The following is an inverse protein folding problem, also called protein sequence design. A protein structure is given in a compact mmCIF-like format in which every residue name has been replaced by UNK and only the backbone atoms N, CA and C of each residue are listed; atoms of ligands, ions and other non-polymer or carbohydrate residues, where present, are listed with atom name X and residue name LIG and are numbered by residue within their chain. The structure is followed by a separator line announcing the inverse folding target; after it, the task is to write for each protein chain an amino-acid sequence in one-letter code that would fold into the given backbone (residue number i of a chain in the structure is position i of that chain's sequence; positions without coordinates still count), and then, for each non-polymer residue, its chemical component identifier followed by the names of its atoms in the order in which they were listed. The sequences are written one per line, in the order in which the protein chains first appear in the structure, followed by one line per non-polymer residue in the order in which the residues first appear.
data_IF_962866773418
#
_entry.id   IF_962866773418
#
_cell.length_a   1.000
_cell.length_b   1.000
_cell.length_c   1.000
_cell.angle_alpha   90.00
_cell.angle_beta   90.00
_cell.angle_gamma   90.00
#
_symmetry.space_group_name_H-M   'P 1'
#
loop_
_entity.id
_entity.type
_entity.pdbx_description
1 polymer ?
#
# COMPACT_ATOMS: atom_id res chain seq x y z
N UNK A 1 -27.42 -11.99 7.15
CA UNK A 1 -26.53 -12.09 6.32
C UNK A 1 -25.91 -10.97 5.43
N UNK A 2 -24.48 -10.53 6.15
CA UNK A 2 -23.95 -9.39 5.24
C UNK A 2 -23.98 -9.83 3.56
N UNK A 3 -23.66 -9.05 2.87
CA UNK A 3 -23.94 -8.88 1.14
C UNK A 3 -22.40 -8.56 1.48
N UNK A 4 -21.45 -9.82 0.84
CA UNK A 4 -20.06 -9.74 0.45
C UNK A 4 -20.01 -8.97 -0.96
N UNK A 5 -19.81 -7.63 -0.25
CA UNK A 5 -19.48 -6.39 -1.43
C UNK A 5 -17.83 -6.58 -1.87
N UNK A 6 -17.85 -8.01 -2.62
CA UNK A 6 -16.59 -8.39 -3.09
C UNK A 6 -16.03 -7.15 -4.04
N UNK A 7 -16.78 -6.75 -4.60
CA UNK A 7 -16.83 -5.64 -5.98
C UNK A 7 -17.50 -4.14 -5.70
N UNK A 8 -17.49 -2.98 -5.96
CA UNK A 8 -18.23 -2.02 -5.39
C UNK A 8 -19.49 -2.51 -6.84
N UNK A 9 -20.50 -1.55 -6.51
CA UNK A 9 -21.82 -1.72 -7.67
C UNK A 9 -21.26 -1.11 -8.56
N UNK A 10 -20.84 -1.23 -9.69
CA UNK A 10 -20.60 0.24 -10.67
C UNK A 10 -19.49 1.18 -10.45
N UNK A 11 -18.27 1.19 -11.26
CA UNK A 11 -17.78 2.93 -11.35
C UNK A 11 -18.80 3.88 -11.50
N UNK A 12 -18.20 5.41 -10.89
CA UNK A 12 -19.24 6.17 -12.11
C UNK A 12 -18.72 5.97 -13.13
N UNK A 13 -19.84 6.66 -14.58
CA UNK A 13 -19.69 6.45 -15.62
C UNK A 13 -18.08 6.87 -16.29
N UNK A 14 -16.99 6.61 -16.94
CA UNK A 14 -16.02 6.94 -17.70
C UNK A 14 -15.10 8.12 -17.10
N UNK A 15 -14.85 7.43 -15.16
CA UNK A 15 -13.46 8.04 -14.42
C UNK A 15 -12.57 7.23 -15.76
N UNK A 16 -11.19 8.37 -15.57
CA UNK A 16 -9.74 8.10 -16.04
C UNK A 16 -8.99 7.46 -15.04
N UNK A 17 -8.02 6.83 -15.27
CA UNK A 17 -7.16 5.73 -14.20
C UNK A 17 -7.02 6.62 -13.18
N UNK A 18 -6.76 7.29 -12.74
CA UNK A 18 -6.30 8.71 -11.51
C UNK A 18 -7.53 8.42 -11.01
N UNK A 19 -8.70 8.58 -11.25
CA UNK A 19 -9.96 8.60 -10.70
C UNK A 19 -10.61 7.73 -10.61
N UNK A 20 -9.93 6.89 -10.93
CA UNK A 20 -11.11 5.11 -10.65
C UNK A 20 -9.88 4.73 -9.56
N UNK A 21 -8.66 5.05 -9.51
CA UNK A 21 -8.16 4.32 -8.81
C UNK A 21 -8.17 5.05 -7.24
N UNK A 22 -8.68 6.48 -7.16
CA UNK A 22 -9.28 7.51 -5.72
C UNK A 22 -10.20 7.07 -5.30
N UNK A 23 -11.55 7.17 -6.46
CA UNK A 23 -12.68 6.34 -6.23
C UNK A 23 -12.93 4.96 -5.65
N UNK A 24 -11.85 3.92 -6.16
CA UNK A 24 -11.78 3.14 -5.27
C UNK A 24 -11.18 3.21 -3.90
N UNK A 25 -10.28 3.32 -3.21
CA UNK A 25 -9.67 3.62 -2.34
C UNK A 25 -10.42 4.59 -1.55
N UNK A 26 -11.38 5.36 -1.52
CA UNK A 26 -12.26 6.16 -1.05
C UNK A 26 -13.27 5.52 -0.38
N UNK A 27 -13.82 4.31 -1.79
CA UNK A 27 -15.06 3.70 -1.51
C UNK A 27 -14.95 2.13 -0.65
N UNK A 28 -13.77 2.40 -0.17
CA UNK A 28 -13.42 0.67 0.87
C UNK A 28 -12.55 -0.12 0.52
N UNK A 29 -12.06 -0.08 -0.51
CA UNK A 29 -11.12 -0.93 -1.59
C UNK A 29 -10.11 -0.69 -2.17
N UNK A 30 -9.16 -0.28 -1.06
CA UNK A 30 -7.54 0.06 -0.98
C UNK A 30 -6.91 -0.37 -2.02
N UNK A 31 -6.49 -1.81 -1.71
CA UNK A 31 -6.12 -2.93 -2.15
C UNK A 31 -6.32 -2.98 -3.38
N UNK A 32 -7.85 -3.01 -4.13
CA UNK A 32 -8.28 -3.16 -5.08
C UNK A 32 -7.57 -1.87 -6.31
N UNK A 33 -7.94 -0.69 -5.09
CA UNK A 33 -7.71 0.61 -6.00
C UNK A 33 -5.62 0.08 -6.52
N UNK A 34 -5.19 0.00 -5.67
CA UNK A 34 -3.81 -0.16 -5.64
C UNK A 34 -3.47 -1.32 -6.90
N UNK A 35 -4.34 -2.45 -6.81
CA UNK A 35 -4.21 -3.16 -8.06
C UNK A 35 -4.50 -2.71 -9.69
N UNK A 36 -5.21 -1.60 -9.23
CA UNK A 36 -5.70 -0.74 -10.85
C UNK A 36 -4.36 -0.32 -11.73
N UNK A 37 -3.20 0.19 -11.13
CA UNK A 37 -1.95 0.64 -11.44
C UNK A 37 -1.20 -0.43 -12.61
N UNK A 38 -1.76 -2.04 -11.65
CA UNK A 38 -1.11 -2.88 -12.69
C UNK A 38 -1.68 -3.23 -14.04
N UNK A 39 -1.31 -2.05 -15.11
CA UNK A 39 -2.18 -2.41 -16.24
C UNK A 39 -1.08 -1.97 -17.09
N UNK A 40 -0.79 -2.70 -18.04
CA UNK A 40 0.25 -2.75 -18.86
C UNK A 40 -0.01 -1.21 -20.11
N UNK A 41 -1.34 -0.46 -20.03
CA UNK A 41 -1.42 0.93 -20.21
C UNK A 41 -1.16 1.86 -19.90
N UNK A 42 -0.40 1.61 -18.99
CA UNK A 42 -0.58 2.36 -17.29
C UNK A 42 1.42 2.43 -17.94
N UNK A 43 2.02 1.62 -19.15
CA UNK A 43 3.26 1.94 -18.78
C UNK A 43 3.77 3.52 -19.58
N UNK A 44 4.78 3.78 -19.28
CA UNK A 44 5.59 5.34 -19.78
C UNK A 44 4.84 6.69 -18.91
N UNK A 45 3.45 6.26 -18.20
CA UNK A 45 2.16 7.16 -17.77
C UNK A 45 2.20 7.14 -16.02
N UNK A 46 2.99 6.02 -15.21
CA UNK A 46 2.78 5.42 -14.24
C UNK A 46 2.85 7.21 -13.51
N UNK A 47 3.99 7.84 -13.08
CA UNK A 47 4.34 8.93 -12.35
C UNK A 47 2.97 9.90 -13.15
N UNK A 48 2.44 10.03 -13.74
CA UNK A 48 1.39 11.09 -13.67
C UNK A 48 0.09 10.83 -13.38
N UNK A 49 -0.35 9.28 -13.63
CA UNK A 49 -1.49 8.63 -13.06
C UNK A 49 -1.22 8.44 -11.68
N UNK A 50 -0.31 8.08 -10.81
CA UNK A 50 -0.02 7.99 -9.92
C UNK A 50 0.08 9.57 -8.90
N UNK A 51 0.44 10.64 -9.77
CA UNK A 51 0.54 11.89 -9.13
C UNK A 51 -0.76 12.58 -9.24
N UNK A 52 -1.77 12.16 -10.41
CA UNK A 52 -3.25 12.82 -9.97
C UNK A 52 -4.03 12.36 -9.18
N UNK A 53 -3.66 10.70 -8.84
CA UNK A 53 -4.83 10.12 -7.60
C UNK A 53 -3.92 10.75 -6.11
N UNK A 54 -3.34 10.61 -6.24
CA UNK A 54 -2.26 10.82 -4.52
C UNK A 54 -3.24 12.82 -4.34
N UNK A 55 -3.13 13.48 -5.76
CA UNK A 55 -3.81 14.56 -5.22
C UNK A 55 -4.76 14.68 -5.29
N UNK A 56 -5.77 14.00 -5.52
CA UNK A 56 -7.34 13.75 -5.65
C UNK A 56 -7.90 13.63 -3.91
N UNK A 57 -6.73 11.92 -4.06
CA UNK A 57 -6.94 11.49 -2.55
C UNK A 57 -6.40 12.42 -1.33
N UNK A 58 -5.39 13.37 -1.47
CA UNK A 58 -4.70 13.99 -0.19
C UNK A 58 -5.86 15.21 -0.18
N UNK A 59 -6.44 15.72 -1.48
CA UNK A 59 -7.93 16.42 -1.03
C UNK A 59 -8.70 15.93 -0.29
N UNK A 60 -9.12 14.90 -0.14
CA UNK A 60 -10.26 14.45 0.30
C UNK A 60 -9.93 13.87 1.81
N UNK A 61 -8.12 13.34 2.19
CA UNK A 61 -7.28 13.49 3.40
C UNK A 61 -7.81 14.33 4.12
N UNK A 62 -7.70 15.31 3.69
CA UNK A 62 -7.71 16.81 4.71
C UNK A 62 -9.29 17.41 4.70
N UNK A 63 -10.08 16.72 3.94
CA UNK A 63 -11.82 16.97 3.76
C UNK A 63 -12.13 16.28 5.01
N UNK A 64 -11.79 14.77 4.90
CA UNK A 64 -12.60 13.76 5.67
C UNK A 64 -11.38 13.02 6.67
N UNK A 65 -11.54 13.37 7.51
CA UNK A 65 -10.81 12.62 8.93
C UNK A 65 -10.94 10.78 8.66
N UNK A 66 -12.19 10.80 8.45
CA UNK A 66 -12.97 8.98 8.35
C UNK A 66 -12.20 8.41 7.29
N UNK A 67 -11.81 8.82 5.96
CA UNK A 67 -10.87 8.37 4.64
C UNK A 67 -9.48 8.17 5.23
N UNK A 68 -8.76 8.66 5.94
CA UNK A 68 -7.62 8.44 6.40
C UNK A 68 -6.84 6.99 6.51
N UNK A 69 -7.14 6.39 7.05
CA UNK A 69 -6.64 4.77 7.16
C UNK A 69 -6.91 3.92 6.04
N UNK A 70 -8.03 4.06 4.96
CA UNK A 70 -8.35 3.53 3.70
C UNK A 70 -7.15 4.12 2.54
N UNK A 71 -6.73 5.78 3.05
CA UNK A 71 -5.87 6.36 2.19
C UNK A 71 -4.66 5.84 2.07
N UNK A 72 -4.04 5.60 3.49
CA UNK A 72 -2.82 5.47 3.80
C UNK A 72 -2.92 3.62 3.34
N UNK A 73 -3.93 2.85 3.67
CA UNK A 73 -3.50 1.35 3.44
C UNK A 73 -3.69 1.85 1.61
N UNK A 74 -4.39 2.47 0.88
CA UNK A 74 -3.98 2.37 -0.63
C UNK A 74 -2.78 3.07 -1.04
N UNK A 75 -2.32 3.69 -0.27
CA UNK A 75 -0.72 3.93 -0.95
C UNK A 75 0.37 3.52 -0.43
N UNK A 76 0.18 2.92 0.51
CA UNK A 76 1.01 1.80 1.10
C UNK A 76 0.97 0.39 0.18
N UNK A 77 -0.03 -0.25 0.04
CA UNK A 77 -0.34 -1.20 -1.34
C UNK A 77 0.02 -0.76 -2.67
N UNK A 78 -0.05 0.12 -3.25
CA UNK A 78 0.90 1.19 -4.50
C UNK A 78 2.16 0.76 -4.24
N UNK A 79 2.66 1.55 -2.91
CA UNK A 79 4.03 0.92 -2.93
C UNK A 79 4.98 0.06 -2.81
N UNK A 80 3.92 -1.31 -2.53
CA UNK A 80 4.30 -2.24 -2.09
C UNK A 80 4.20 -3.20 -3.78
N UNK A 81 3.18 -2.79 -4.25
CA UNK A 81 2.89 -3.38 -5.80
C UNK A 81 4.45 -2.95 -6.77
N UNK A 82 4.56 -1.28 -6.21
CA UNK A 82 5.67 -1.16 -6.98
C UNK A 82 7.08 -1.44 -6.32
N UNK A 83 7.03 -1.89 -5.33
CA UNK A 83 8.60 -2.72 -4.35
C UNK A 83 8.84 -4.34 -5.34
N UNK A 84 7.74 -5.49 -4.96
CA UNK A 84 7.37 -6.28 -5.58
C UNK A 84 7.68 -6.55 -6.84
N UNK A 85 7.73 -7.67 -7.35
CA UNK A 85 7.62 -8.76 -8.43
C UNK A 85 6.66 -7.60 -9.51
N UNK A 86 5.45 -7.03 -9.45
CA UNK A 86 4.38 -7.49 -10.14
C UNK A 86 4.92 -6.27 -11.20
N UNK A 87 5.50 -5.40 -10.58
CA UNK A 87 5.99 -3.81 -11.66
C UNK A 87 6.67 -4.86 -12.75
N UNK A 88 7.34 -5.28 -12.48
CA UNK A 88 7.72 -6.37 -13.82
C UNK A 88 6.86 -7.13 -14.77
N UNK A 89 6.13 -7.34 -14.11
CA UNK A 89 5.46 -8.72 -14.88
C UNK A 89 4.41 -7.47 -15.53
N UNK A 90 3.86 -6.87 -15.11
CA UNK A 90 3.18 -5.52 -15.54
C UNK A 90 4.05 -4.67 -17.15
N UNK A 91 5.30 -4.41 -16.62
CA UNK A 91 6.44 -4.38 -17.22
C UNK A 91 6.95 -2.83 -17.48
N UNK A 92 6.93 -2.16 -16.21
CA UNK A 92 7.42 -0.97 -15.79
C UNK A 92 8.76 -1.17 -15.63
N UNK A 93 9.78 -0.37 -16.39
CA UNK A 93 11.02 -0.02 -15.90
C UNK A 93 11.43 0.41 -14.19
N UNK A 94 12.45 -0.38 -14.03
CA UNK A 94 13.40 -0.10 -12.65
C UNK A 94 13.06 1.71 -12.25
N UNK A 95 13.63 2.83 -13.69
CA UNK A 95 13.27 4.12 -13.46
C UNK A 95 11.99 4.64 -13.54
N UNK A 96 10.77 3.99 -13.26
CA UNK A 96 10.03 4.61 -14.04
C UNK A 96 8.99 4.03 -12.68
N UNK A 97 9.39 3.16 -12.17
CA UNK A 97 8.89 2.26 -11.04
C UNK A 97 9.20 2.88 -9.72
N UNK A 98 10.52 2.96 -9.29
CA UNK A 98 11.57 3.81 -8.58
C UNK A 98 11.17 5.32 -8.34
N UNK A 99 10.72 5.88 -9.61
CA UNK A 99 10.81 7.45 -9.02
C UNK A 99 8.50 7.81 -8.94
N UNK A 100 8.46 6.87 -9.20
CA UNK A 100 6.59 6.13 -9.03
C UNK A 100 6.71 6.28 -7.24
N UNK A 101 7.71 5.41 -6.70
CA UNK A 101 7.71 5.14 -5.45
C UNK A 101 8.32 6.04 -4.41
N UNK A 102 9.18 6.54 -5.04
CA UNK A 102 9.89 8.09 -4.43
C UNK A 102 8.33 9.22 -3.94
N UNK A 103 7.21 9.11 -5.00
CA UNK A 103 6.37 10.03 -5.50
C UNK A 103 5.22 9.56 -4.41
N UNK A 104 5.11 8.19 -4.06
CA UNK A 104 4.32 7.35 -2.80
C UNK A 104 4.85 7.90 -1.76
N UNK A 105 5.97 7.40 -1.51
CA UNK A 105 6.60 7.28 -0.16
C UNK A 105 6.65 9.63 0.22
N UNK A 106 6.86 10.24 -0.37
CA UNK A 106 6.77 11.69 -0.47
C UNK A 106 5.03 11.86 0.33
N UNK A 107 4.24 11.53 -0.44
CA UNK A 107 3.12 11.69 0.13
C UNK A 107 2.39 10.87 1.32
N UNK A 108 3.22 10.17 1.78
CA UNK A 108 3.03 9.20 2.79
C UNK A 108 3.39 9.64 3.71
N UNK A 109 4.98 10.40 3.50
CA UNK A 109 5.32 11.57 4.83
C UNK A 109 4.83 12.68 5.45
N UNK A 110 3.86 13.24 3.90
CA UNK A 110 3.17 14.10 3.93
C UNK A 110 1.93 13.92 4.96
N UNK A 111 1.36 12.94 4.67
CA UNK A 111 -0.22 12.70 5.46
C UNK A 111 0.40 11.71 6.86
N UNK A 112 1.32 11.51 7.23
CA UNK A 112 1.55 11.48 8.46
C UNK A 112 1.83 12.52 9.39
N UNK A 113 2.61 13.71 8.65
CA UNK A 113 2.74 14.82 9.39
C UNK A 113 1.08 15.47 9.76
N UNK A 114 0.26 15.57 8.87
CA UNK A 114 -1.06 15.87 9.19
C UNK A 114 -1.92 14.93 9.87
N UNK A 115 -1.72 13.60 10.16
CA UNK A 115 -1.88 12.78 10.63
C UNK A 115 -1.86 13.32 12.29
N UNK A 116 -0.19 13.56 12.15
CA UNK A 116 -0.14 13.80 13.58
C UNK A 116 -0.58 15.05 13.85
N UNK A 117 -1.38 15.77 13.50
CA UNK A 117 -0.96 17.85 13.51
C UNK A 117 -0.34 18.31 13.41
N UNK A 118 0.90 18.08 12.77
CA UNK A 118 2.27 18.54 12.59
C UNK A 118 2.40 19.83 11.47
N UNK A 119 1.42 20.15 10.16
CA UNK A 119 1.45 20.45 9.30
C UNK A 119 0.06 21.63 9.58
N UNK A 120 0.03 22.57 9.69
CA UNK A 120 -1.56 23.58 10.06
C UNK A 120 -2.54 23.55 8.95
N UNK A 121 -3.64 24.03 9.42
CA UNK A 121 -4.13 25.28 9.47
C UNK A 121 -5.24 25.26 10.74
N UNK A 122 -5.10 25.55 11.81
CA UNK A 122 -5.58 26.01 13.02
C UNK A 122 -4.91 25.03 14.01
N UNK A 123 -5.15 25.57 14.96
CA UNK A 123 -4.69 24.48 16.59
C UNK A 123 -6.17 23.49 16.49
N UNK A 124 -6.13 22.08 15.59
CA UNK A 124 -7.66 21.35 15.49
C UNK A 124 -6.71 20.82 17.22
N UNK A 125 -7.96 21.28 18.41
CA UNK A 125 -7.94 20.96 20.00
C UNK A 125 -9.04 19.80 19.33
N UNK A 126 -9.04 18.77 19.68
CA UNK A 126 -10.23 17.86 20.00
C UNK A 126 -10.79 18.70 21.42
N UNK A 127 -12.19 19.75 21.44
CA UNK A 127 -12.19 19.76 21.87
C UNK A 127 -12.67 18.26 22.92
N UNK A 128 -13.23 17.41 22.78
CA UNK A 128 -13.41 16.44 23.34
C UNK A 128 -12.82 14.73 22.69
N UNK A 129 -12.49 13.82 23.75
CA UNK A 129 -11.68 12.55 23.51
C UNK A 129 -10.59 12.74 23.01
N UNK A 130 -9.73 11.94 24.38
CA UNK A 130 -8.53 11.00 23.95
C UNK A 130 -8.83 9.99 23.25
N UNK A 131 -8.34 10.09 21.65
CA UNK A 131 -8.43 8.99 21.21
C UNK A 131 -8.93 9.10 19.73
N UNK A 132 -8.62 9.78 19.06
CA UNK A 132 -8.49 9.68 16.95
C UNK A 132 -7.08 8.70 16.79
N UNK A 133 -7.63 7.76 16.22
CA UNK A 133 -6.53 6.94 16.28
C UNK A 133 -5.37 7.57 15.18
N UNK A 134 -4.25 7.25 15.42
CA UNK A 134 -2.98 7.64 14.50
C UNK A 134 -3.08 6.52 13.55
N UNK A 135 -3.62 7.28 11.90
CA UNK A 135 -4.35 5.95 11.16
C UNK A 135 -2.84 5.66 10.18
N UNK A 136 -2.20 6.24 10.07
CA UNK A 136 -1.02 5.55 9.75
C UNK A 136 -0.22 4.34 10.67
N UNK A 137 0.04 4.68 11.84
CA UNK A 137 -0.22 3.30 12.95
C UNK A 137 -1.07 2.61 12.78
N UNK A 138 -2.33 2.89 12.57
CA UNK A 138 -3.35 1.80 12.76
C UNK A 138 -3.43 0.95 11.43
N UNK A 139 -2.90 1.50 10.42
CA UNK A 139 -2.77 1.14 9.25
C UNK A 139 -1.40 -0.39 8.94
N UNK A 140 -0.22 0.40 9.41
CA UNK A 140 0.87 -0.36 9.57
C UNK A 140 0.34 -1.54 10.64
N UNK A 141 0.27 -1.47 12.27
CA UNK A 141 -0.54 -2.44 12.73
C UNK A 141 -0.70 -3.72 12.11
N UNK A 142 -2.28 -3.45 11.62
CA UNK A 142 -2.86 -4.07 11.10
C UNK A 142 -2.08 -4.79 10.30
N UNK A 143 -0.91 -4.46 8.87
CA UNK A 143 -0.24 -5.13 8.12
C UNK A 143 0.46 -6.06 8.70
N UNK A 144 1.04 -5.50 9.18
CA UNK A 144 2.15 -6.61 10.14
C UNK A 144 1.23 -7.80 11.02
N UNK A 145 0.19 -7.61 11.47
CA UNK A 145 -0.54 -8.31 12.58
C UNK A 145 -0.96 -9.24 11.70
N UNK A 146 -1.35 -9.10 10.09
CA UNK A 146 -1.93 -10.18 9.48
C UNK A 146 -0.55 -10.58 8.98
N UNK A 147 0.65 -10.30 8.52
CA UNK A 147 1.40 -11.16 8.35
C UNK A 147 2.09 -12.27 9.37
N UNK A 148 1.73 -11.63 10.54
CA UNK A 148 2.30 -12.63 11.47
C UNK A 148 1.52 -13.29 12.01
N UNK A 149 0.22 -13.58 11.97
CA UNK A 149 -1.16 -14.60 11.74
C UNK A 149 -0.39 -15.72 10.84
N UNK A 150 -0.21 -15.45 9.85
CA UNK A 150 0.20 -16.26 8.31
C UNK A 150 0.90 -17.70 9.05
N UNK A 151 0.37 -18.99 9.31
CA UNK A 151 0.59 -20.11 9.39
C UNK A 151 0.99 -19.79 11.29
N UNK A 152 0.31 -19.33 12.03
CA UNK A 152 0.37 -19.00 12.97
C UNK A 152 1.51 -18.81 13.55
N UNK A 153 2.48 -17.68 12.86
CA UNK A 153 3.18 -17.31 13.44
C UNK A 153 4.89 -17.72 12.22
N UNK A 154 4.58 -19.22 11.97
CA UNK A 154 6.26 -20.20 11.49
C UNK A 154 5.90 -19.97 10.46
N UNK A 155 5.30 -18.01 9.41
CA UNK A 155 5.74 -18.59 7.77
C UNK A 155 6.99 -17.35 7.53
N UNK A 156 7.83 -17.77 6.36
CA UNK A 156 8.60 -16.66 6.09
C UNK A 156 7.90 -14.75 6.12
N UNK A 157 6.69 -15.22 5.91
CA UNK A 157 5.84 -14.09 5.99
C UNK A 157 5.85 -13.02 7.40
N UNK A 158 5.68 -13.96 7.89
CA UNK A 158 5.54 -13.80 9.32
C UNK A 158 7.07 -13.25 10.42
N UNK A 159 8.03 -13.38 9.84
CA UNK A 159 9.71 -13.42 9.92
C UNK A 159 9.37 -12.19 8.91
N UNK A 160 9.10 -11.81 7.88
CA UNK A 160 9.70 -10.58 7.25
C UNK A 160 8.60 -9.45 8.15
N UNK A 161 7.66 -9.56 8.68
CA UNK A 161 6.34 -8.64 9.70
C UNK A 161 7.96 -8.18 10.65
N UNK A 162 8.26 -9.28 11.63
CA UNK A 162 9.37 -9.21 12.55
C UNK A 162 10.20 -8.08 12.01
N UNK A 163 11.05 -8.48 11.02
CA UNK A 163 12.08 -7.33 10.16
C UNK A 163 11.51 -6.29 10.03
N UNK A 164 10.61 -5.75 9.49
CA UNK A 164 10.14 -4.55 9.21
C UNK A 164 9.80 -4.40 10.20
N UNK A 165 9.29 -4.63 11.47
CA UNK A 165 8.83 -3.81 12.55
C UNK A 165 10.06 -3.35 13.46
N UNK A 166 11.43 -4.25 13.50
CA UNK A 166 11.93 -4.17 14.25
C UNK A 166 12.94 -2.57 13.26
N UNK A 167 12.42 -2.63 12.11
CA UNK A 167 13.18 -1.40 11.12
C UNK A 167 12.44 0.01 11.42
N UNK A 168 10.99 -0.25 12.01
CA UNK A 168 10.06 0.93 11.93
C UNK A 168 10.68 2.03 13.53
N UNK A 169 10.97 3.47 12.58
CA UNK A 169 11.22 4.51 13.47
C UNK A 169 10.23 5.32 13.21
N UNK A 170 9.07 5.76 14.64
CA UNK A 170 8.79 6.28 15.35
C UNK A 170 8.34 7.58 15.07
N UNK A 171 9.53 8.58 14.20
CA UNK A 171 9.15 9.55 13.66
C UNK A 171 9.09 9.89 12.60
N UNK A 172 9.30 8.56 11.93
CA UNK A 172 9.04 8.56 10.00
C UNK A 172 8.64 7.17 9.89
N UNK A 173 7.58 6.95 10.49
CA UNK A 173 6.73 5.89 10.20
C UNK A 173 6.50 4.98 9.13
N UNK A 174 5.66 6.16 8.07
CA UNK A 174 5.72 5.63 7.23
C UNK A 174 6.65 5.23 5.60
N UNK A 175 7.82 5.98 5.90
CA UNK A 175 8.45 6.42 5.06
C UNK A 175 9.74 4.73 5.55
N UNK A 176 9.77 4.89 7.42
CA UNK A 176 10.48 3.60 7.73
C UNK A 176 10.24 2.28 6.82
N UNK A 177 8.50 2.36 7.29
CA UNK A 177 8.10 0.73 6.97
C UNK A 177 8.28 1.10 5.31
N UNK A 178 8.00 1.90 4.27
CA UNK A 178 8.44 1.43 2.91
C UNK A 178 9.95 1.00 2.85
N UNK A 179 10.99 1.64 3.62
CA UNK A 179 12.30 1.41 3.22
C UNK A 179 12.45 0.13 3.58
N UNK A 180 11.92 -0.21 4.92
CA UNK A 180 11.99 -1.54 5.66
C UNK A 180 11.52 -2.58 4.50
N UNK A 181 9.91 -2.47 4.36
CA UNK A 181 9.21 -3.58 3.23
C UNK A 181 10.22 -4.19 2.22
N UNK A 182 10.87 -2.54 1.61
CA UNK A 182 11.65 -2.66 0.41
C UNK A 182 12.58 -3.91 0.40
N UNK A 183 13.56 -3.60 1.57
CA UNK A 183 14.26 -4.08 2.19
C UNK A 183 13.95 -5.56 2.12
N UNK A 184 13.11 -5.85 3.13
CA UNK A 184 12.60 -7.22 3.43
C UNK A 184 11.90 -7.97 2.12
N UNK A 185 11.66 -7.79 1.09
CA UNK A 185 10.80 -7.82 0.11
C UNK A 185 12.46 -8.33 -0.99
N UNK A 186 12.97 -7.62 -1.31
CA UNK A 186 14.06 -7.19 -2.37
C UNK A 186 15.26 -8.36 -2.52
N UNK A 187 15.75 -8.12 -0.91
CA UNK A 187 16.69 -9.74 -0.23
C UNK A 187 16.40 -10.86 0.03
N UNK A 188 14.48 -11.04 0.26
CA UNK A 188 14.16 -12.52 0.17
C UNK A 188 14.83 -13.52 -1.27
N UNK A 189 15.06 -14.27 -0.84
CA UNK A 189 15.78 -15.69 -1.43
C UNK A 189 14.48 -15.60 -2.49
N UNK A 190 13.08 -15.59 -2.37
CA UNK A 190 12.07 -16.31 -3.39
C UNK A 190 12.02 -15.05 -3.75
N UNK A 191 11.80 -14.04 -3.48
CA UNK A 191 12.09 -12.56 -4.40
C UNK A 191 13.22 -12.64 -5.67
N UNK A 192 14.10 -13.39 -5.41
CA UNK A 192 15.51 -12.94 -6.41
C UNK A 192 15.42 -14.59 -7.22
N UNK A 193 14.80 -15.40 -6.90
CA UNK A 193 14.38 -17.08 -7.58
C UNK A 193 13.63 -16.37 -8.71
N UNK A 194 12.42 -15.64 -8.75
CA UNK A 194 11.59 -15.49 -9.39
C UNK A 194 11.73 -14.45 -10.78
N UNK A 195 12.96 -13.38 -9.74
CA UNK A 195 13.62 -11.99 -10.45
C UNK A 195 14.36 -12.69 -11.43
N UNK A 196 15.49 -13.58 -11.27
CA UNK A 196 16.62 -14.14 -11.90
C UNK A 196 15.69 -15.09 -12.82
N UNK A 197 14.47 -15.86 -13.01
CA UNK A 197 13.64 -16.32 -13.33
C UNK A 197 13.97 -17.81 -13.65
N UNK A 198 14.53 -18.11 -11.83
CA UNK A 198 14.83 -18.99 -11.85
C UNK A 198 13.52 -20.70 -11.58
N UNK A 199 12.66 -19.88 -11.22
CA UNK A 199 11.47 -20.71 -10.97
C UNK A 199 10.45 -20.21 -10.37
N UNK A 200 9.24 -20.80 -10.85
CA UNK A 200 7.85 -20.26 -10.38
C UNK A 200 7.16 -20.58 -8.31
N UNK A 201 6.88 -19.81 -8.26
CA UNK A 201 6.76 -19.96 -6.81
C UNK A 201 4.67 -20.58 -6.96
N UNK A 202 4.56 -21.55 -6.25
CA UNK A 202 3.35 -21.90 -5.55
C UNK A 202 2.94 -21.20 -4.57
N UNK A 203 1.42 -21.16 -3.77
CA UNK A 203 1.06 -20.61 -2.54
C UNK A 203 0.17 -21.33 -2.41
N UNK A 204 0.01 -22.38 -1.71
CA UNK A 204 -1.38 -23.18 -1.58
C UNK A 204 -2.11 -22.71 -0.03
N UNK A 205 -1.58 -21.83 0.25
CA UNK A 205 -2.59 -20.70 1.60
C UNK A 205 -3.06 -19.35 0.68
N UNK A 206 -4.38 -19.28 1.42
CA UNK A 206 -5.32 -18.10 1.07
C UNK A 206 -4.54 -17.22 2.15
N UNK A 207 -4.71 -17.20 3.12
CA UNK A 207 -3.86 -16.72 4.35
C UNK A 207 -2.45 -15.82 3.72
N UNK A 208 -2.07 -14.73 3.69
CA UNK A 208 -1.14 -14.06 3.68
C UNK A 208 -1.01 -14.06 2.29
N UNK A 209 -1.30 -14.38 1.45
CA UNK A 209 -1.27 -14.26 -0.16
C UNK A 209 -0.87 -12.66 -0.69
N UNK A 210 -1.11 -12.02 0.03
CA UNK A 210 -1.18 -10.18 -0.51
C UNK A 210 0.23 -9.91 -0.52
N UNK A 211 1.01 -10.94 0.60
CA UNK A 211 2.33 -10.53 0.69
C UNK A 211 3.27 -11.24 0.02
N UNK A 212 2.85 -12.33 0.01
CA UNK A 212 3.65 -13.28 -0.92
C UNK A 212 3.65 -13.38 -2.40
N UNK A 213 2.55 -12.38 -2.81
CA UNK A 213 2.57 -12.00 -4.35
C UNK A 213 3.13 -10.86 -4.90
N UNK A 214 4.25 -10.63 -3.43
CA UNK A 214 4.80 -9.35 -4.00
C UNK A 214 6.32 -10.18 -4.43
N UNK A 215 6.40 -11.05 -3.66
CA UNK A 215 7.68 -12.40 -3.73
C UNK A 215 7.69 -13.09 -5.29
N UNK A 216 6.51 -12.23 -5.73
CA UNK A 216 5.97 -13.71 -6.47
C UNK A 216 5.76 -14.72 -6.95
N UNK A 217 5.05 -15.32 -5.47
CA UNK A 217 3.95 -16.68 -5.41
C UNK A 217 2.78 -16.44 -6.19
N UNK A 218 2.05 -17.42 -6.70
CA UNK A 218 0.85 -17.46 -7.58
C UNK A 218 0.67 -18.32 -6.24
N UNK A 219 -1.50 -18.39 -6.79
CA UNK A 219 -2.21 -19.34 -6.18
C UNK A 219 -2.18 -20.74 -7.15
N UNK A 220 -1.83 -21.46 -6.60
CA UNK A 220 -2.25 -23.18 -7.39
C UNK A 220 -3.25 -23.84 -7.46
#
# INVERSE_FOLDING_TARGET
MSEWNVCPKQPPITLDRSSHLAWLALSGYPQLAADTILNREIRGKLRNVLGDAIRQLSLKFVQDPGCRERCFEALVELGLNLIGIEKRRVGFSDEEAEGALRIVVKALKRWESLDRGREGYQEWKPEHEAGIPNAAMAVVKRLLGDMKKVLLGNSMVARLAEEIEKALDEEDLMASFMISAKKAIRENIYYRIVDEGISKLGNDSATGLRWVRHLGAVQV
#
